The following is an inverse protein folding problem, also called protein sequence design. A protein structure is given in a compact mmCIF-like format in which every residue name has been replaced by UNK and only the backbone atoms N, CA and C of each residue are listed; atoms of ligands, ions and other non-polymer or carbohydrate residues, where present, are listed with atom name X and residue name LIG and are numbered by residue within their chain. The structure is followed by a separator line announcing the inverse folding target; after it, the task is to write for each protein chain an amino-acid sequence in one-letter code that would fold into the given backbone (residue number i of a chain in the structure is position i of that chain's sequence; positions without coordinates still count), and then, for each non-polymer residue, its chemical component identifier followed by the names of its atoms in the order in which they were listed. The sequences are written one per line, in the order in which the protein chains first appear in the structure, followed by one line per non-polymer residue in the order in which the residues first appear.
data_IF_338489189942
#
_entry.id   IF_338489189942
#
_cell.length_a   1.000
_cell.length_b   1.000
_cell.length_c   1.000
_cell.angle_alpha   90.00
_cell.angle_beta   90.00
_cell.angle_gamma   90.00
#
_symmetry.space_group_name_H-M   'P 1'
#
loop_
_entity.id
_entity.type
_entity.pdbx_description
1 polymer ?
#
# COMPACT_ATOMS: atom_id res chain seq x y z
N UNK A 1 -45.69 -23.52 23.65
CA UNK A 1 -44.11 -23.87 23.35
C UNK A 1 -43.61 -22.93 22.80
N UNK A 2 -43.04 -22.07 23.09
CA UNK A 2 -41.92 -20.78 22.83
C UNK A 2 -40.89 -21.43 21.91
N UNK A 3 -40.48 -21.25 20.92
CA UNK A 3 -39.08 -20.79 20.94
C UNK A 3 -39.05 -19.16 19.35
N UNK A 4 -38.50 -18.67 19.77
CA UNK A 4 -37.87 -17.61 19.09
C UNK A 4 -36.40 -18.17 18.04
N UNK A 5 -36.36 -17.99 17.01
CA UNK A 5 -34.99 -17.98 16.78
C UNK A 5 -34.37 -16.71 16.17
N UNK A 6 -33.60 -15.73 17.02
CA UNK A 6 -33.14 -14.66 16.15
C UNK A 6 -31.83 -15.34 15.78
N UNK A 7 -31.38 -14.84 14.48
CA UNK A 7 -29.74 -14.89 13.92
C UNK A 7 -29.78 -13.90 13.50
N UNK A 8 -29.37 -12.74 13.92
CA UNK A 8 -28.17 -11.27 13.85
C UNK A 8 -27.67 -11.39 12.51
N UNK A 9 -27.81 -10.27 12.01
CA UNK A 9 -27.37 -9.21 10.74
C UNK A 9 -26.04 -8.92 11.25
N UNK A 10 -24.78 -9.41 11.02
CA UNK A 10 -23.19 -9.41 11.38
C UNK A 10 -22.80 -8.37 11.00
N UNK A 11 -22.91 -7.33 11.16
CA UNK A 11 -22.66 -5.49 10.91
C UNK A 11 -20.92 -5.49 10.83
N UNK A 12 -20.34 -5.38 9.79
CA UNK A 12 -19.22 -5.54 9.14
C UNK A 12 -18.57 -4.53 10.27
N UNK A 13 -17.74 -4.77 11.00
CA UNK A 13 -17.16 -3.66 11.98
C UNK A 13 -15.46 -3.64 11.36
N UNK A 14 -15.90 -2.09 10.51
CA UNK A 14 -14.46 -1.61 9.71
C UNK A 14 -13.47 -1.13 11.01
N UNK A 15 -12.47 -1.77 11.16
CA UNK A 15 -10.85 -1.78 12.29
C UNK A 15 -10.76 -0.43 12.32
N UNK A 16 -11.06 -0.06 13.25
CA UNK A 16 -10.86 1.94 13.60
C UNK A 16 -9.13 1.87 13.47
N UNK A 17 -8.43 0.92 13.62
CA UNK A 17 -7.10 0.91 13.93
C UNK A 17 -6.28 1.19 12.58
N UNK A 18 -6.84 0.70 11.72
CA UNK A 18 -6.28 1.08 10.13
C UNK A 18 -6.60 2.35 9.78
N UNK A 19 -7.53 3.13 10.28
CA UNK A 19 -7.68 4.89 10.43
C UNK A 19 -7.12 5.61 10.98
N UNK A 20 -6.67 5.12 12.14
CA UNK A 20 -5.53 5.93 12.98
C UNK A 20 -3.77 6.23 11.99
N UNK A 21 -3.40 5.00 11.49
CA UNK A 21 -2.39 5.19 11.17
C UNK A 21 -2.25 5.59 9.93
N UNK A 22 -3.41 5.85 9.25
CA UNK A 22 -3.21 6.17 7.58
C UNK A 22 -3.40 7.98 8.27
N UNK A 23 -3.88 8.25 9.33
CA UNK A 23 -4.21 9.95 9.69
C UNK A 23 -3.00 10.41 9.80
N UNK A 24 -2.06 9.48 11.02
CA UNK A 24 -0.65 10.25 11.20
C UNK A 24 0.22 10.24 10.07
N UNK A 25 -0.08 9.65 9.05
CA UNK A 25 1.04 9.68 7.72
C UNK A 25 0.81 10.50 6.77
N UNK A 26 -0.30 10.78 6.66
CA UNK A 26 -1.34 11.84 6.11
C UNK A 26 -0.39 13.53 6.37
N UNK A 27 -1.03 13.52 8.20
CA UNK A 27 -0.37 14.70 8.66
C UNK A 27 1.00 14.97 8.29
N UNK A 28 1.93 13.82 8.63
CA UNK A 28 3.39 13.72 8.34
C UNK A 28 3.92 14.46 6.73
N UNK A 29 2.77 13.93 5.52
CA UNK A 29 2.81 14.47 4.36
C UNK A 29 2.62 15.51 4.08
N UNK A 30 2.00 15.97 5.12
CA UNK A 30 1.37 17.38 4.85
C UNK A 30 2.63 18.61 4.94
N UNK A 31 3.20 17.93 6.02
CA UNK A 31 4.16 18.50 7.33
C UNK A 31 5.10 18.66 6.26
N UNK A 32 5.45 17.91 5.30
CA UNK A 32 7.04 17.52 4.85
C UNK A 32 6.45 18.82 3.22
N UNK A 33 5.41 18.52 2.80
CA UNK A 33 4.67 19.46 1.72
C UNK A 33 4.89 20.83 2.33
N UNK A 34 4.65 21.34 3.48
CA UNK A 34 4.64 22.60 3.96
C UNK A 34 6.04 23.34 3.89
N UNK A 35 6.95 22.40 4.54
CA UNK A 35 8.13 22.59 4.68
C UNK A 35 9.05 22.61 3.06
N UNK A 36 8.51 22.12 2.20
CA UNK A 36 9.01 21.96 0.69
C UNK A 36 8.26 23.25 0.04
N UNK A 37 7.94 24.29 0.43
CA UNK A 37 6.71 25.46 0.16
C UNK A 37 5.82 25.26 -0.69
N UNK A 38 5.30 23.98 -0.36
CA UNK A 38 3.97 23.83 -0.97
C UNK A 38 2.67 24.06 -0.57
N UNK A 39 1.63 25.30 -1.56
CA UNK A 39 0.47 25.15 -0.64
C UNK A 39 -0.36 24.29 -1.21
N UNK A 40 -1.10 24.27 0.58
CA UNK A 40 -1.93 22.55 0.83
C UNK A 40 -3.55 23.12 0.08
N UNK A 41 -3.68 22.98 -0.58
CA UNK A 41 -4.69 22.84 -1.84
C UNK A 41 -5.94 21.71 -1.39
N UNK A 42 -7.79 21.85 -1.71
CA UNK A 42 -8.25 20.61 -1.67
C UNK A 42 -7.65 19.61 -2.50
N UNK A 43 -7.79 19.64 -3.70
CA UNK A 43 -6.92 19.14 -5.00
C UNK A 43 -5.89 18.00 -3.99
N UNK A 44 -5.03 18.66 -3.51
CA UNK A 44 -3.81 18.08 -2.89
C UNK A 44 -4.22 17.26 -1.88
N UNK A 45 -5.07 17.67 -0.84
CA UNK A 45 -5.62 17.05 0.67
C UNK A 45 -6.44 15.16 -0.42
N UNK A 46 -7.69 15.39 -1.23
CA UNK A 46 -8.40 14.71 -2.18
C UNK A 46 -7.06 13.35 -2.67
N UNK A 47 -6.50 14.31 -3.58
CA UNK A 47 -4.82 13.55 -3.67
C UNK A 47 -4.55 12.48 -3.07
N UNK A 48 -4.25 13.04 -2.00
CA UNK A 48 -3.54 12.42 -0.97
C UNK A 48 -4.44 11.02 -0.20
N UNK A 49 -5.71 11.49 -0.01
CA UNK A 49 -6.65 10.55 0.56
C UNK A 49 -6.88 9.62 -0.22
N UNK A 50 -6.78 10.08 -1.57
CA UNK A 50 -7.05 8.45 -2.51
C UNK A 50 -5.17 7.51 -2.87
N UNK A 51 -4.30 8.54 -2.96
CA UNK A 51 -3.16 7.67 -2.88
C UNK A 51 -2.82 6.85 -1.91
N UNK A 52 -3.47 7.41 -0.29
CA UNK A 52 -3.56 6.70 1.06
C UNK A 52 -4.38 5.89 1.25
N UNK A 53 -5.55 6.08 0.85
CA UNK A 53 -6.28 5.03 0.91
C UNK A 53 -7.03 3.92 0.08
N UNK A 54 -6.11 3.70 -0.87
CA UNK A 54 -6.34 2.77 -1.94
C UNK A 54 -5.17 2.57 -2.62
N UNK A 55 -4.86 1.20 -2.93
CA UNK A 55 -3.85 0.46 -3.47
C UNK A 55 -3.89 0.69 -5.15
N UNK A 56 -3.96 1.90 -5.63
CA UNK A 56 -3.92 2.74 -6.91
C UNK A 56 -2.46 2.18 -7.83
N UNK A 57 -2.29 1.44 -8.46
CA UNK A 57 -1.39 0.93 -9.17
C UNK A 57 -0.43 1.43 -10.25
N UNK A 58 -1.63 2.47 -10.25
CA UNK A 58 -1.30 3.31 -11.35
C UNK A 58 -1.26 4.68 -11.07
N UNK A 59 -0.75 6.09 -11.92
CA UNK A 59 -1.55 7.17 -12.31
C UNK A 59 -2.78 7.60 -12.69
N UNK A 60 -3.05 6.57 -13.75
CA UNK A 60 -4.33 6.34 -14.50
C UNK A 60 -5.43 6.04 -13.41
N UNK A 61 -5.25 4.72 -12.66
CA UNK A 61 -6.38 4.64 -11.73
C UNK A 61 -6.46 5.91 -10.21
N UNK A 62 -5.81 6.71 -10.28
CA UNK A 62 -5.70 7.81 -9.62
C UNK A 62 -6.46 9.06 -10.17
N UNK A 63 -6.08 9.03 -11.32
CA UNK A 63 -6.90 9.92 -12.27
C UNK A 63 -8.78 9.59 -12.33
N UNK A 64 -8.54 8.42 -12.28
CA UNK A 64 -9.85 8.34 -12.84
C UNK A 64 -10.91 8.03 -11.42
N UNK A 65 -10.49 7.72 -9.87
CA UNK A 65 -10.40 7.96 -8.72
C UNK A 65 -10.90 9.25 -8.21
N UNK A 66 -9.57 10.39 -8.77
CA UNK A 66 -9.60 11.50 -8.29
C UNK A 66 -10.50 12.28 -9.22
N UNK A 67 -10.87 12.07 -10.59
CA UNK A 67 -11.80 12.86 -11.69
C UNK A 67 -13.37 12.68 -11.09
N UNK A 68 -13.88 11.32 -10.01
CA UNK A 68 -14.71 11.03 -9.89
C UNK A 68 -15.19 11.74 -8.81
N UNK A 69 -14.35 12.31 -7.70
CA UNK A 69 -14.56 13.49 -6.42
C UNK A 69 -14.35 14.66 -6.57
N UNK A 70 -13.53 14.88 -7.67
CA UNK A 70 -13.23 16.40 -7.95
C UNK A 70 -13.01 16.36 -9.43
N UNK A 71 -13.75 16.57 -10.46
CA UNK A 71 -13.72 17.03 -11.33
C UNK A 71 -12.62 17.90 -11.88
N UNK A 72 -11.99 18.61 -11.26
CA UNK A 72 -11.69 19.36 -11.56
C UNK A 72 -10.01 19.17 -11.76
N UNK A 73 -10.08 17.71 -11.40
CA UNK A 73 -8.50 17.49 -11.13
C UNK A 73 -8.25 16.31 -12.39
N UNK A 74 -7.07 17.18 -13.50
CA UNK A 74 -7.22 16.61 -14.71
C UNK A 74 -5.84 15.67 -14.45
N UNK A 75 -5.28 14.53 -14.90
CA UNK A 75 -3.94 14.02 -15.32
C UNK A 75 -3.39 14.79 -14.71
N UNK A 76 -2.76 15.91 -15.50
CA UNK A 76 -1.47 16.72 -15.08
C UNK A 76 -1.40 17.12 -13.89
N UNK A 77 -1.84 16.91 -12.90
CA UNK A 77 -2.48 17.54 -11.75
C UNK A 77 -2.47 15.90 -11.09
N UNK A 78 -1.99 15.20 -11.02
CA UNK A 78 -2.25 13.37 -10.62
C UNK A 78 -0.54 13.57 -11.30
N UNK A 79 -0.04 13.81 -12.24
CA UNK A 79 1.38 13.77 -12.17
C UNK A 79 2.24 14.92 -11.51
N UNK A 80 1.95 16.20 -11.34
CA UNK A 80 2.72 16.93 -10.72
C UNK A 80 2.64 16.60 -9.38
N UNK A 81 1.53 16.02 -8.82
CA UNK A 81 1.39 15.56 -7.39
C UNK A 81 2.22 14.04 -7.23
N UNK A 82 2.26 13.19 -7.77
CA UNK A 82 3.06 11.95 -7.30
C UNK A 82 4.44 12.63 -7.98
N UNK A 83 5.23 13.61 -8.72
CA UNK A 83 6.42 14.11 -8.63
C UNK A 83 6.63 14.81 -7.52
N UNK A 84 5.57 15.83 -6.88
CA UNK A 84 6.12 16.34 -5.57
C UNK A 84 6.57 15.25 -4.36
N UNK A 85 5.35 14.07 -4.33
CA UNK A 85 5.39 13.03 -3.39
C UNK A 85 6.76 12.60 -3.22
N UNK A 86 7.38 11.82 -4.30
CA UNK A 86 8.61 11.72 -4.49
C UNK A 86 9.81 11.96 -4.26
N UNK A 87 9.94 13.07 -4.89
CA UNK A 87 10.87 14.61 -4.66
C UNK A 87 10.94 14.31 -2.71
N UNK A 88 10.00 14.58 -2.03
CA UNK A 88 9.48 14.42 -0.29
C UNK A 88 10.11 12.98 0.29
N UNK A 89 10.45 11.96 -0.78
CA UNK A 89 10.81 10.56 -0.34
C UNK A 89 9.11 10.19 0.55
N UNK A 90 7.91 10.94 0.10
CA UNK A 90 6.95 10.23 0.64
C UNK A 90 6.17 9.17 -0.02
N UNK A 91 6.66 9.06 -1.68
CA UNK A 91 6.14 7.62 -2.22
C UNK A 91 7.89 7.63 -2.87
N UNK A 92 7.93 6.29 -3.63
CA UNK A 92 8.54 6.24 -4.98
C UNK A 92 8.21 5.39 -6.17
N UNK A 93 8.17 6.29 -7.42
CA UNK A 93 7.73 5.10 -8.63
C UNK A 93 8.72 4.28 -8.59
N UNK A 94 10.01 4.05 -7.71
CA UNK A 94 10.66 2.47 -8.35
C UNK A 94 10.30 0.98 -7.05
N UNK A 95 8.90 1.84 -6.15
CA UNK A 95 8.80 0.96 -5.05
C UNK A 95 7.28 0.39 -4.96
N UNK A 96 6.74 0.14 -6.27
CA UNK A 96 5.60 -0.90 -6.35
C UNK A 96 6.30 -1.93 -6.08
N UNK A 97 7.41 -2.69 -6.05
CA UNK A 97 7.97 -3.60 -5.82
C UNK A 97 9.18 -3.74 -4.84
N UNK A 98 9.87 -3.07 -4.40
CA UNK A 98 10.90 -2.00 -3.53
C UNK A 98 10.37 -2.08 -2.17
N UNK A 99 10.65 -3.43 -1.51
CA UNK A 99 10.63 -3.39 -0.14
C UNK A 99 11.97 -3.24 0.46
N UNK A 100 12.17 -1.50 0.66
CA UNK A 100 13.13 -1.15 1.30
C UNK A 100 13.09 -1.61 3.16
N UNK A 101 13.81 -2.11 3.54
CA UNK A 101 14.41 -2.64 4.62
C UNK A 101 14.76 -2.04 5.82
N UNK A 102 14.16 -1.61 6.78
CA UNK A 102 15.09 -1.09 7.91
C UNK A 102 14.83 -2.03 9.40
N UNK A 103 15.70 -2.89 10.17
CA UNK A 103 15.44 -2.92 11.06
C UNK A 103 14.25 -2.48 12.18
N UNK A 104 13.67 -1.40 11.94
CA UNK A 104 12.74 -0.88 12.84
C UNK A 104 11.26 -0.40 12.23
N UNK A 105 11.37 -1.25 10.97
CA UNK A 105 9.89 -0.81 9.83
C UNK A 105 8.85 -1.76 10.68
N UNK A 106 8.24 -0.79 11.29
CA UNK A 106 6.41 -1.35 11.48
C UNK A 106 5.53 -1.28 10.74
N UNK A 107 5.91 -1.38 9.29
CA UNK A 107 4.57 -0.90 8.19
C UNK A 107 3.96 -2.73 8.74
N UNK A 108 2.76 -2.37 8.47
CA UNK A 108 1.87 -3.69 8.72
C UNK A 108 1.35 -3.54 7.13
N UNK A 109 1.04 -4.89 6.84
CA UNK A 109 -0.05 -5.19 5.50
C UNK A 109 1.14 -4.66 4.47
N UNK A 110 2.03 -5.44 4.63
CA UNK A 110 3.39 -5.11 3.44
C UNK A 110 3.40 -6.01 2.14
N UNK A 111 2.94 -6.76 2.44
CA UNK A 111 2.74 -8.00 1.10
C UNK A 111 1.42 -8.83 1.53
N UNK A 112 0.40 -9.51 0.47
CA UNK A 112 -0.49 -10.09 0.48
C UNK A 112 0.27 -11.56 -0.20
N UNK A 113 0.00 -12.50 0.56
CA UNK A 113 0.04 -13.66 -0.20
C UNK A 113 -1.43 -14.61 0.03
N UNK A 114 -2.09 -14.60 -1.10
CA UNK A 114 -3.17 -15.38 -1.82
C UNK A 114 -2.82 -17.03 -2.65
N UNK A 115 -3.34 -17.29 -1.14
CA UNK A 115 -3.27 -19.41 -2.22
C UNK A 115 -4.02 -20.14 -3.11
N UNK A 116 -4.34 -20.51 -3.58
CA UNK A 116 -5.05 -21.26 -4.61
C UNK A 116 -6.31 -21.96 -4.19
N UNK A 117 -6.18 -21.41 -2.98
CA UNK A 117 -7.79 -22.13 -2.03
C UNK A 117 -8.05 -20.68 -1.71
N UNK A 118 -8.08 -19.59 -2.32
CA UNK A 118 -8.33 -18.09 -1.69
C UNK A 118 -8.14 -17.84 -0.36
N UNK A 119 -7.28 -19.01 -0.06
CA UNK A 119 -6.93 -18.33 1.77
C UNK A 119 -5.91 -16.95 1.59
N UNK A 120 -5.90 -16.12 2.36
CA UNK A 120 -5.42 -14.64 2.22
C UNK A 120 -4.38 -14.33 3.72
N UNK A 121 -3.23 -14.53 3.22
CA UNK A 121 -2.20 -13.70 4.53
C UNK A 121 -1.98 -12.55 3.95
N UNK A 122 -2.16 -11.40 5.10
CA UNK A 122 -1.51 -9.80 4.80
C UNK A 122 -0.19 -9.99 6.22
N UNK A 123 0.82 -10.09 5.48
CA UNK A 123 1.93 -9.80 6.13
C UNK A 123 2.16 -8.63 6.55
N UNK A 124 3.10 -8.68 7.86
CA UNK A 124 3.74 -7.31 7.94
C UNK A 124 5.43 -7.45 7.67
N UNK A 125 5.91 -5.71 7.63
CA UNK A 125 6.94 -6.09 6.83
C UNK A 125 8.27 -7.28 7.67
N UNK A 126 8.11 -7.16 8.84
CA UNK A 126 8.57 -8.07 9.57
C UNK A 126 8.42 -9.55 9.29
N UNK A 127 7.10 -9.85 9.38
CA UNK A 127 6.59 -11.75 9.33
C UNK A 127 7.09 -11.86 7.62
N UNK A 128 6.91 -10.89 6.42
CA UNK A 128 7.11 -10.87 4.94
C UNK A 128 8.81 -11.45 5.07
N UNK A 129 9.90 -10.24 5.77
CA UNK A 129 11.35 -10.82 5.73
C UNK A 129 11.55 -12.36 6.47
N UNK A 130 10.62 -12.87 7.75
CA UNK A 130 11.02 -14.19 8.22
C UNK A 130 10.55 -15.33 7.13
N UNK A 131 9.75 -14.98 6.15
CA UNK A 131 9.32 -15.91 5.70
C UNK A 131 10.62 -16.12 4.57
N UNK A 132 10.58 -15.02 3.64
CA UNK A 132 11.94 -14.76 2.73
C UNK A 132 13.21 -15.17 3.27
N UNK A 133 13.56 -14.89 4.41
CA UNK A 133 14.64 -15.53 4.89
C UNK A 133 15.06 -17.04 5.45
N UNK A 134 13.77 -17.23 6.00
CA UNK A 134 13.43 -18.96 6.21
C UNK A 134 13.39 -19.62 4.64
N UNK A 135 13.15 -19.21 3.62
CA UNK A 135 13.04 -19.49 2.24
C UNK A 135 14.18 -19.52 1.75
N UNK A 136 15.21 -18.28 1.43
CA UNK A 136 16.66 -18.19 1.26
C UNK A 136 17.50 -19.21 1.76
N UNK A 137 17.47 -18.83 3.02
CA UNK A 137 18.51 -20.18 3.55
C UNK A 137 18.12 -21.65 3.45
N UNK A 138 16.94 -21.97 3.16
CA UNK A 138 16.29 -23.63 2.74
C UNK A 138 17.05 -23.91 1.53
N UNK A 139 16.72 -23.06 0.88
CA UNK A 139 17.17 -23.01 -0.62
C UNK A 139 19.20 -22.88 -0.87
N UNK A 140 19.65 -22.42 0.17
CA UNK A 140 20.81 -22.20 0.36
C UNK A 140 21.68 -20.82 -0.51
N UNK A 141 20.31 -19.84 -0.29
CA UNK A 141 21.47 -18.70 -0.74
C UNK A 141 21.67 -17.90 0.30
N UNK A 142 21.56 -17.81 1.36
CA UNK A 142 21.71 -16.92 2.59
C UNK A 142 22.51 -18.03 3.07
N UNK A 143 23.49 -17.20 4.10
CA UNK A 143 24.02 -18.36 5.65
C UNK A 143 24.30 -16.83 6.67
N UNK A 144 25.20 -16.00 6.47
CA UNK A 144 25.50 -15.07 7.55
C UNK A 144 25.13 -13.73 6.81
N UNK A 145 24.63 -13.24 5.46
CA UNK A 145 23.60 -12.62 5.19
C UNK A 145 22.62 -11.50 5.59
N UNK A 146 22.57 -10.06 5.25
CA UNK A 146 21.43 -9.59 5.67
C UNK A 146 21.02 -9.50 4.36
N UNK A 147 19.33 -9.48 4.66
CA UNK A 147 18.81 -9.16 2.58
C UNK A 147 18.78 -7.32 2.59
N UNK A 148 19.46 -6.59 1.61
CA UNK A 148 19.67 -5.43 1.79
C UNK A 148 18.25 -4.99 0.75
N UNK A 149 18.07 -5.75 -0.52
CA UNK A 149 16.60 -5.16 -1.03
C UNK A 149 16.08 -6.54 -1.60
N UNK A 150 14.57 -6.26 -1.92
CA UNK A 150 14.06 -7.35 -2.98
C UNK A 150 13.77 -6.88 -3.94
N UNK A 151 13.10 -7.29 -5.43
CA UNK A 151 12.81 -6.56 -6.23
C UNK A 151 11.71 -8.05 -7.23
N UNK A 152 10.29 -7.79 -7.12
CA UNK A 152 9.95 -8.85 -8.03
C UNK A 152 9.59 -7.88 -8.92
N UNK A 153 9.26 -8.67 -10.07
CA UNK A 153 8.97 -8.10 -11.59
C UNK A 153 7.81 -8.77 -11.67
N UNK A 154 6.77 -8.34 -11.95
CA UNK A 154 5.39 -8.92 -12.34
C UNK A 154 5.91 -10.07 -13.70
N UNK A 155 5.14 -10.79 -14.18
CA UNK A 155 5.19 -11.65 -15.19
C UNK A 155 4.44 -11.19 -16.28
N UNK A 156 4.74 -10.59 -17.67
CA UNK A 156 4.21 -10.51 -18.80
C UNK A 156 3.69 -11.34 -19.87
N UNK A 157 3.30 -12.47 -19.21
CA UNK A 157 3.11 -13.49 -19.88
C UNK A 157 1.33 -13.66 -20.08
N UNK A 158 0.72 -13.57 -20.69
CA UNK A 158 -0.44 -13.41 -21.07
C UNK A 158 -1.50 -14.27 -21.25
N UNK A 159 -0.44 -15.68 -21.18
CA UNK A 159 -1.15 -17.10 -21.38
C UNK A 159 -1.49 -18.09 -20.47
N UNK A 160 -2.68 -18.37 -20.54
CA UNK A 160 -3.34 -19.05 -19.10
C UNK A 160 -2.34 -20.52 -18.75
N UNK A 161 -2.13 -20.36 -17.90
CA UNK A 161 -0.74 -21.79 -17.73
C UNK A 161 0.36 -20.76 -16.59
N UNK A 162 0.98 -19.33 -15.95
CA UNK A 162 1.25 -19.35 -14.99
C UNK A 162 0.44 -19.55 -14.14
N UNK A 163 0.28 -20.52 -13.26
CA UNK A 163 0.23 -20.90 -11.84
C UNK A 163 0.64 -22.55 -11.21
#
# INVERSE_FOLDING_TARGET
MENRNMISEKRKVTDSRSYHTSRMQKELIIERLKEKGCRITKQRLTLLDIILGHECSSCKEIYYKASKVDESIGAATVYRMVNVLEEIGAISRKNMYKIAYSETCAMENACTVILDDETTYHLSAKNWNLVVRAGLSACGYLSNQKIASISVKPCECEQAGCY
#
